data_IF_591846271633
#
_entry.id   IF_591846271633
#
_cell.length_a   1.000
_cell.length_b   1.000
_cell.length_c   1.000
_cell.angle_alpha   90.00
_cell.angle_beta   90.00
_cell.angle_gamma   90.00
#
_symmetry.space_group_name_H-M   'P 1'
#
loop_
_entity.id
_entity.type
_entity.pdbx_description
1 polymer ?
#
# COMPACT_ATOMS: atom_id res chain seq x y z
N UNK A 1 11.06 -14.08 10.77
CA UNK A 1 12.09 -14.00 9.89
C UNK A 1 11.68 -14.42 8.55
N UNK A 2 12.74 -13.69 7.22
CA UNK A 2 12.54 -14.36 5.81
C UNK A 2 12.30 -15.85 5.57
N UNK A 3 11.38 -16.40 4.93
CA UNK A 3 12.42 -17.93 4.99
C UNK A 3 13.15 -18.55 4.31
N UNK A 4 13.50 -17.84 3.58
CA UNK A 4 14.57 -18.56 2.87
C UNK A 4 15.55 -18.15 3.33
N UNK A 5 16.36 -16.39 3.36
CA UNK A 5 17.55 -16.10 3.84
C UNK A 5 17.56 -15.44 5.19
N UNK A 6 16.42 -15.65 5.79
CA UNK A 6 16.57 -15.59 7.61
C UNK A 6 16.52 -14.19 7.96
N UNK A 7 15.97 -13.22 6.62
CA UNK A 7 16.34 -12.14 7.24
C UNK A 7 15.33 -11.39 8.82
N UNK A 8 15.52 -10.37 9.62
CA UNK A 8 14.55 -10.24 10.23
C UNK A 8 13.79 -8.81 9.93
N UNK A 9 12.44 -9.52 9.86
CA UNK A 9 11.16 -8.23 9.89
C UNK A 9 11.52 -7.13 10.46
N UNK A 10 11.18 -6.11 9.24
CA UNK A 10 11.85 -4.40 9.83
C UNK A 10 10.61 -3.81 10.26
N UNK A 11 9.74 -4.21 9.40
CA UNK A 11 8.14 -3.36 9.84
C UNK A 11 7.27 -4.66 10.58
N UNK A 12 6.87 -3.35 11.65
CA UNK A 12 6.51 -4.22 13.31
C UNK A 12 5.16 -3.42 13.80
N UNK A 13 5.20 -1.80 13.22
CA UNK A 13 4.41 -0.65 13.50
C UNK A 13 3.61 -0.06 12.66
N UNK A 14 3.54 -1.00 11.57
CA UNK A 14 3.15 0.55 10.55
C UNK A 14 3.58 1.34 9.66
N UNK A 15 4.71 2.10 10.72
CA UNK A 15 4.78 3.67 10.40
C UNK A 15 4.96 3.52 8.85
N UNK A 16 5.24 3.25 7.85
CA UNK A 16 6.04 3.32 6.46
C UNK A 16 4.53 4.46 5.76
N UNK A 17 3.41 4.30 6.47
CA UNK A 17 2.26 5.07 6.18
C UNK A 17 2.07 5.81 6.31
N UNK A 18 2.58 6.61 7.61
CA UNK A 18 3.09 8.24 8.19
C UNK A 18 4.30 8.51 7.35
N UNK A 19 5.50 7.55 6.71
CA UNK A 19 6.29 8.37 5.92
C UNK A 19 5.43 8.33 4.19
N UNK A 20 4.80 7.71 4.10
CA UNK A 20 4.01 7.88 2.50
C UNK A 20 3.08 9.72 2.87
N UNK A 21 2.62 9.38 4.31
CA UNK A 21 1.37 10.80 3.96
C UNK A 21 1.91 12.00 4.54
N UNK A 22 3.03 11.89 4.55
CA UNK A 22 4.43 13.04 5.05
C UNK A 22 4.68 13.36 3.45
N UNK A 23 5.31 12.31 3.01
CA UNK A 23 5.81 12.84 1.79
C UNK A 23 5.10 13.47 0.24
N UNK A 24 3.61 13.11 0.78
CA UNK A 24 2.35 13.84 -0.35
C UNK A 24 0.98 13.49 0.15
N UNK A 25 -0.13 14.06 -0.23
CA UNK A 25 -1.35 14.17 0.18
C UNK A 25 -2.16 13.09 -0.04
N UNK A 26 -1.75 12.11 -1.36
CA UNK A 26 -1.98 11.14 -2.02
C UNK A 26 -0.96 10.12 -2.35
N UNK A 27 -1.95 8.80 -2.27
CA UNK A 27 -1.25 7.55 -2.47
C UNK A 27 -1.75 6.49 -3.59
N UNK A 28 -1.47 6.13 -4.55
CA UNK A 28 -1.47 4.70 -5.52
C UNK A 28 -0.71 3.71 -4.95
N UNK A 29 -1.20 2.80 -5.22
CA UNK A 29 -0.86 1.11 -5.02
C UNK A 29 -1.25 0.34 -5.89
N UNK A 30 -0.38 -0.11 -6.43
CA UNK A 30 -0.22 -1.69 -7.14
C UNK A 30 0.54 -2.73 -6.41
N UNK A 31 0.07 -3.60 -6.69
CA UNK A 31 0.48 -4.93 -6.13
C UNK A 31 0.47 -6.09 -6.71
N UNK A 32 0.71 -7.22 -7.63
CA UNK A 32 1.07 -8.02 -7.61
C UNK A 32 1.33 -9.53 -6.85
N UNK A 33 0.49 -10.31 -7.09
CA UNK A 33 1.49 -11.23 -5.95
C UNK A 33 1.48 -12.78 -6.31
N UNK A 34 1.83 -13.65 -6.53
CA UNK A 34 1.64 -15.21 -6.83
C UNK A 34 1.24 -16.10 -5.91
N UNK A 35 0.30 -16.52 -5.87
CA UNK A 35 0.13 -17.91 -4.93
C UNK A 35 -0.48 -18.77 -5.55
N UNK A 36 0.19 -19.97 -5.09
CA UNK A 36 -0.40 -21.28 -5.87
C UNK A 36 -0.50 -21.19 -7.48
N UNK A 37 1.17 -20.42 -7.39
CA UNK A 37 1.02 -20.53 -9.64
C UNK A 37 -0.07 -19.45 -10.10
N UNK A 38 -0.82 -18.94 -9.71
CA UNK A 38 -1.88 -18.16 -9.98
C UNK A 38 -1.26 -16.45 -9.64
N UNK A 39 -1.23 -15.77 -10.83
CA UNK A 39 -0.77 -14.68 -10.50
C UNK A 39 -1.68 -13.54 -10.10
N UNK A 40 -2.21 -12.84 -8.97
CA UNK A 40 -3.64 -11.92 -8.76
C UNK A 40 -2.38 -10.02 -8.83
N UNK A 41 -3.18 -9.52 -9.41
CA UNK A 41 -3.32 -7.83 -8.82
C UNK A 41 -4.11 -7.31 -8.17
N UNK A 42 -3.73 -6.24 -7.41
CA UNK A 42 -4.44 -5.67 -6.66
C UNK A 42 -3.85 -4.52 -6.69
N UNK A 43 -5.01 -2.81 -7.20
CA UNK A 43 -5.01 -1.83 -7.32
C UNK A 43 -5.91 -0.98 -6.27
N UNK A 44 -5.03 -0.26 -5.72
CA UNK A 44 -6.09 1.06 -4.76
C UNK A 44 -5.38 2.11 -5.71
N UNK A 45 -6.50 2.76 -6.09
CA UNK A 45 -6.12 4.30 -7.58
C UNK A 45 -5.64 4.82 -6.40
N UNK A 46 -6.32 5.08 -5.43
CA UNK A 46 -5.93 6.33 -4.63
C UNK A 46 -6.48 6.32 -3.28
N UNK A 47 -5.43 6.56 -2.62
CA UNK A 47 -5.43 6.93 -0.57
C UNK A 47 -5.49 8.35 -0.71
N UNK A 48 -6.67 8.95 -0.27
CA UNK A 48 -6.55 10.34 0.17
C UNK A 48 -6.50 10.18 1.60
N UNK A 49 -5.19 10.75 2.26
CA UNK A 49 -4.51 11.12 3.44
C UNK A 49 -5.67 11.87 4.55
N UNK A 50 -6.43 12.33 3.94
CA UNK A 50 -7.35 13.76 4.37
C UNK A 50 -8.80 12.74 5.35
N UNK A 51 -8.71 10.99 4.85
CA UNK A 51 -10.07 11.19 5.34
C UNK A 51 -9.87 10.11 7.10
N UNK A 52 -8.22 10.65 7.33
CA UNK A 52 -7.48 10.03 8.54
C UNK A 52 -7.64 11.07 9.39
N UNK A 53 -7.91 12.14 8.92
CA UNK A 53 -7.53 13.60 10.25
C UNK A 53 -9.01 13.69 11.05
N UNK A 54 -10.17 13.22 10.55
CA UNK A 54 -11.49 13.60 11.48
C UNK A 54 -11.73 12.64 12.35
N UNK A 55 -12.69 12.70 13.02
CA UNK A 55 -13.26 12.05 14.59
C UNK A 55 -13.76 10.61 14.06
N UNK A 56 -13.58 10.08 13.18
CA UNK A 56 -13.82 8.65 12.73
C UNK A 56 -12.74 7.76 12.93
N UNK A 57 -13.34 6.73 13.45
CA UNK A 57 -12.52 5.31 13.94
C UNK A 57 -11.64 4.69 12.56
N UNK A 58 -10.32 4.51 12.85
CA UNK A 58 -9.56 4.08 11.55
C UNK A 58 -10.24 2.34 10.94
N UNK A 59 -10.99 1.88 12.20
CA UNK A 59 -11.50 0.62 11.77
C UNK A 59 -12.69 0.73 10.84
N UNK A 60 -13.49 1.74 10.63
CA UNK A 60 -14.81 2.83 10.02
C UNK A 60 -14.46 3.19 8.59
N UNK A 61 -12.85 3.75 8.47
CA UNK A 61 -12.42 4.32 7.36
C UNK A 61 -12.04 2.59 6.07
N UNK A 62 -13.51 3.13 5.15
CA UNK A 62 -13.31 1.85 3.94
C UNK A 62 -12.35 2.61 2.67
N UNK A 63 -11.49 1.67 2.60
CA UNK A 63 -10.54 1.77 1.11
C UNK A 63 -10.93 1.12 -0.08
N UNK A 64 -11.53 1.73 -1.22
CA UNK A 64 -11.91 0.82 -2.33
C UNK A 64 -10.57 0.59 -2.86
N UNK A 65 -10.65 -0.94 -3.26
CA UNK A 65 -9.70 -1.87 -4.16
C UNK A 65 -10.42 -2.85 -5.46
N UNK A 66 -9.13 -2.73 -6.51
CA UNK A 66 -9.92 -3.38 -7.45
C UNK A 66 -8.91 -4.70 -7.36
N UNK A 67 -9.21 -5.96 -7.59
CA UNK A 67 -8.45 -7.26 -8.24
C UNK A 67 -8.50 -7.71 -9.46
N UNK A 68 -7.35 -8.13 -10.19
CA UNK A 68 -7.69 -8.61 -11.43
C UNK A 68 -6.69 -9.47 -11.40
N UNK A 69 -6.81 -11.16 -12.59
CA UNK A 69 -5.73 -11.79 -12.83
C UNK A 69 -5.05 -11.25 -13.81
N UNK A 70 -2.82 -11.51 -13.44
CA UNK A 70 -1.95 -10.54 -13.58
C UNK A 70 -0.98 -11.15 -14.39
N UNK A 71 -0.65 -11.00 -15.56
CA UNK A 71 0.01 -11.31 -16.45
C UNK A 71 1.49 -10.87 -16.12
N UNK A 72 1.86 -9.74 -15.64
CA UNK A 72 3.20 -9.21 -15.53
C UNK A 72 3.95 -9.73 -14.44
N UNK A 73 5.24 -9.69 -14.00
CA UNK A 73 5.76 -10.20 -12.86
C UNK A 73 4.79 -9.83 -10.98
N UNK A 74 5.32 -10.46 -10.21
CA UNK A 74 5.63 -9.93 -9.04
C UNK A 74 5.97 -8.99 -8.31
N UNK A 75 5.43 -7.89 -7.59
CA UNK A 75 6.09 -6.61 -7.38
C UNK A 75 5.02 -6.01 -6.88
N UNK A 76 5.44 -4.39 -6.16
CA UNK A 76 4.78 -3.67 -5.71
C UNK A 76 5.16 -2.21 -5.60
N UNK A 77 3.91 -1.07 -6.21
CA UNK A 77 4.30 -0.08 -6.97
C UNK A 77 3.33 0.87 -5.81
N UNK A 78 4.25 2.13 -5.54
CA UNK A 78 3.55 3.27 -4.69
C UNK A 78 4.16 4.33 -5.24
N UNK A 79 2.99 5.08 -6.03
CA UNK A 79 2.75 6.30 -6.70
C UNK A 79 2.65 7.09 -5.86
N UNK A 80 3.09 8.68 -5.04
CA UNK A 80 2.86 9.68 -4.37
C UNK A 80 2.34 10.74 -5.11
N UNK A 81 1.63 11.31 -4.91
CA UNK A 81 1.36 12.27 -5.59
C UNK A 81 0.42 13.83 -4.54
N UNK A 82 0.24 15.14 -5.14
CA UNK A 82 0.15 16.02 -4.23
C UNK A 82 1.41 16.38 -3.20
N UNK A 83 2.80 16.37 -3.48
CA UNK A 83 3.64 16.50 -2.55
C UNK A 83 3.60 17.63 -1.30
N UNK A 84 4.43 17.19 -0.43
CA UNK A 84 4.28 18.25 0.43
C UNK A 84 5.81 19.13 -0.08
N UNK A 85 5.36 20.48 -0.42
CA UNK A 85 7.02 21.67 -0.63
C UNK A 85 6.82 21.81 0.73
N UNK A 86 8.20 21.76 0.85
CA UNK A 86 9.37 21.96 1.76
C UNK A 86 9.31 23.40 2.66
#
# INVERSE_FOLDING_TARGET
RSPELKRVMMGSKGIGRFAAAKLGGRLGLNSITERQGERQEVLIPEIDWSIFNGDTYLADIAIDYFTQCADQPTGTELEITELSED
#
